data_IF_054976987876
#
_entry.id   IF_054976987876
#
_cell.length_a   1.000
_cell.length_b   1.000
_cell.length_c   1.000
_cell.angle_alpha   90.00
_cell.angle_beta   90.00
_cell.angle_gamma   90.00
#
_symmetry.space_group_name_H-M   'P 1'
#
loop_
_entity.id
_entity.type
_entity.pdbx_description
1 polymer ?
#
# COMPACT_ATOMS: atom_id res chain seq x y z
N UNK A 1 -17.88 -85.53 16.90
CA UNK A 1 -18.15 -85.02 18.09
C UNK A 1 -17.27 -83.27 17.47
N UNK A 2 -16.15 -83.78 16.56
CA UNK A 2 -15.86 -82.25 16.14
C UNK A 2 -16.06 -81.65 15.05
N UNK A 3 -17.27 -82.29 14.15
CA UNK A 3 -17.90 -80.83 13.53
C UNK A 3 -18.72 -80.04 13.63
N UNK A 4 -19.56 -80.24 14.80
CA UNK A 4 -20.50 -80.05 15.06
C UNK A 4 -20.16 -78.50 16.12
N UNK A 5 -18.74 -78.69 17.23
CA UNK A 5 -18.11 -77.35 17.69
C UNK A 5 -17.58 -76.64 16.21
N UNK A 6 -17.40 -76.81 15.49
CA UNK A 6 -16.82 -76.51 14.18
C UNK A 6 -17.49 -75.31 13.42
N UNK A 7 -18.88 -76.25 13.10
CA UNK A 7 -19.87 -75.82 12.76
C UNK A 7 -20.65 -74.27 13.88
N UNK A 8 -20.45 -74.55 14.73
CA UNK A 8 -21.29 -73.38 15.90
C UNK A 8 -20.24 -72.64 15.92
N UNK A 9 -19.26 -73.24 15.96
CA UNK A 9 -18.01 -71.45 15.70
C UNK A 9 -17.96 -70.60 14.93
N UNK A 10 -17.81 -71.37 13.41
CA UNK A 10 -18.48 -71.20 12.44
C UNK A 10 -19.82 -70.13 12.31
N UNK A 11 -20.65 -70.73 12.67
CA UNK A 11 -21.80 -69.84 12.66
C UNK A 11 -21.74 -68.43 14.01
N UNK A 12 -21.18 -68.73 15.13
CA UNK A 12 -21.09 -67.46 16.39
C UNK A 12 -20.60 -66.12 15.19
N UNK A 13 -19.28 -66.89 14.73
CA UNK A 13 -18.46 -65.73 13.84
C UNK A 13 -19.00 -65.22 13.01
N UNK A 14 -19.99 -65.58 12.12
CA UNK A 14 -20.73 -65.26 11.16
C UNK A 14 -21.94 -64.36 11.76
N UNK A 15 -22.54 -64.59 12.54
CA UNK A 15 -23.40 -63.98 13.23
C UNK A 15 -23.06 -62.43 14.14
N UNK A 16 -21.74 -62.72 14.88
CA UNK A 16 -21.08 -61.32 15.51
C UNK A 16 -20.52 -60.33 14.41
N UNK A 17 -19.71 -61.03 13.06
CA UNK A 17 -19.63 -60.22 11.63
C UNK A 17 -20.56 -59.17 11.00
N UNK A 18 -22.25 -59.86 11.39
CA UNK A 18 -23.41 -59.66 10.52
C UNK A 18 -23.93 -58.02 11.59
N UNK A 19 -23.75 -58.33 13.28
CA UNK A 19 -24.18 -57.92 13.97
C UNK A 19 -23.15 -56.86 13.94
N UNK A 20 -21.75 -56.39 13.94
CA UNK A 20 -20.57 -55.95 13.90
C UNK A 20 -20.64 -54.96 12.64
N UNK A 21 -21.15 -55.13 11.09
CA UNK A 21 -21.87 -54.53 10.00
C UNK A 21 -23.11 -54.01 10.41
N UNK A 22 -23.84 -54.43 10.79
CA UNK A 22 -25.17 -53.39 11.53
C UNK A 22 -24.76 -52.24 12.38
N UNK A 23 -24.03 -52.04 13.09
CA UNK A 23 -23.75 -51.46 13.83
C UNK A 23 -22.67 -50.36 13.16
N UNK A 24 -21.56 -51.01 12.63
CA UNK A 24 -21.10 -50.00 11.64
C UNK A 24 -21.93 -49.06 10.44
N UNK A 25 -22.73 -49.45 9.83
CA UNK A 25 -23.98 -49.27 9.24
C UNK A 25 -24.78 -48.12 9.99
N UNK A 26 -25.17 -48.72 11.61
CA UNK A 26 -26.14 -47.81 11.83
C UNK A 26 -25.29 -46.64 12.09
N UNK A 27 -24.27 -46.56 12.87
CA UNK A 27 -23.24 -45.83 13.47
C UNK A 27 -22.85 -44.60 12.22
N UNK A 28 -22.87 -45.17 10.29
CA UNK A 28 -22.32 -44.46 9.58
C UNK A 28 -23.42 -43.79 9.02
N UNK A 29 -24.90 -44.19 8.98
CA UNK A 29 -26.13 -43.51 8.97
C UNK A 29 -26.46 -42.43 9.74
N UNK A 30 -26.04 -42.67 10.94
CA UNK A 30 -26.07 -41.12 12.62
C UNK A 30 -25.01 -40.37 12.09
N UNK A 31 -23.88 -40.49 11.51
CA UNK A 31 -22.84 -40.07 11.15
C UNK A 31 -22.74 -39.15 9.87
N UNK A 32 -23.55 -39.99 8.85
CA UNK A 32 -24.47 -39.01 7.63
C UNK A 32 -25.49 -38.10 8.19
N UNK A 33 -26.61 -38.37 9.16
CA UNK A 33 -27.79 -37.55 9.59
C UNK A 33 -27.38 -36.63 10.14
N UNK A 34 -25.91 -36.50 10.76
CA UNK A 34 -25.48 -35.84 12.26
C UNK A 34 -24.53 -34.26 11.00
N UNK A 35 -23.49 -34.99 9.99
CA UNK A 35 -22.79 -33.85 8.75
C UNK A 35 -23.73 -33.13 8.04
N UNK A 36 -25.59 -33.77 7.43
CA UNK A 36 -26.59 -33.11 7.02
C UNK A 36 -27.16 -32.26 7.44
N UNK A 37 -27.34 -32.81 9.10
CA UNK A 37 -27.71 -31.38 9.66
C UNK A 37 -27.11 -30.67 10.20
N UNK A 38 -25.71 -30.78 10.40
CA UNK A 38 -24.35 -29.74 10.62
C UNK A 38 -24.42 -28.73 9.23
N UNK A 39 -24.27 -29.61 8.14
CA UNK A 39 -23.95 -28.55 6.79
C UNK A 39 -25.18 -27.92 6.45
N UNK A 40 -26.36 -28.09 7.00
CA UNK A 40 -27.51 -27.55 6.68
C UNK A 40 -27.92 -26.49 7.63
N UNK A 41 -27.15 -26.15 8.66
CA UNK A 41 -27.13 -25.17 9.65
C UNK A 41 -26.07 -24.24 9.40
N UNK A 42 -24.76 -24.78 9.27
CA UNK A 42 -24.13 -24.03 8.36
C UNK A 42 -24.90 -23.10 7.48
N UNK A 43 -25.46 -23.88 6.15
CA UNK A 43 -25.82 -23.00 5.14
C UNK A 43 -26.59 -22.05 5.56
N UNK A 44 -27.75 -22.46 6.35
CA UNK A 44 -28.42 -21.33 6.77
C UNK A 44 -28.07 -20.18 7.59
N UNK A 45 -27.14 -20.75 8.57
CA UNK A 45 -26.12 -19.46 8.88
C UNK A 45 -25.82 -18.43 8.08
N UNK A 46 -24.99 -19.27 7.00
CA UNK A 46 -24.44 -18.02 6.00
C UNK A 46 -25.34 -17.64 4.95
N UNK A 47 -25.86 -17.87 4.67
CA UNK A 47 -26.70 -17.97 3.34
C UNK A 47 -27.98 -17.06 3.88
N UNK A 48 -28.54 -17.66 5.24
CA UNK A 48 -29.77 -16.41 5.33
C UNK A 48 -29.53 -15.20 6.72
N UNK A 49 -29.12 -16.00 7.99
CA UNK A 49 -28.77 -15.24 9.21
C UNK A 49 -27.94 -14.26 8.90
N UNK A 50 -26.87 -14.84 8.83
CA UNK A 50 -25.78 -13.62 8.48
C UNK A 50 -25.93 -12.70 7.53
N UNK A 51 -26.10 -13.11 6.81
CA UNK A 51 -26.61 -11.82 5.59
C UNK A 51 -28.01 -10.87 5.71
N UNK A 52 -28.62 -11.35 6.55
CA UNK A 52 -29.92 -10.31 6.87
C UNK A 52 -29.82 -9.54 8.65
N UNK A 53 -28.62 -10.21 9.41
CA UNK A 53 -27.79 -9.63 10.15
C UNK A 53 -26.91 -8.34 9.62
N UNK A 54 -26.37 -8.56 8.85
CA UNK A 54 -25.20 -7.59 7.91
C UNK A 54 -26.01 -6.37 7.31
N UNK A 55 -27.22 -6.86 6.59
CA UNK A 55 -27.90 -6.10 6.00
C UNK A 55 -29.14 -5.07 6.67
N UNK A 56 -29.30 -5.09 7.77
CA UNK A 56 -30.58 -4.73 8.60
C UNK A 56 -30.16 -4.31 10.03
N UNK A 57 -29.43 -5.24 11.08
CA UNK A 57 -28.99 -5.42 12.41
C UNK A 57 -27.82 -4.61 12.36
N UNK A 58 -26.98 -4.76 11.81
CA UNK A 58 -25.37 -4.73 12.09
C UNK A 58 -25.23 -3.19 12.13
N UNK A 59 -24.00 -2.70 13.05
CA UNK A 59 -24.22 -1.30 13.14
C UNK A 59 -24.10 -0.33 12.03
N UNK A 60 -23.65 -0.65 11.00
CA UNK A 60 -22.97 0.07 9.96
C UNK A 60 -24.17 -0.35 8.53
N UNK A 61 -25.34 -0.44 9.12
CA UNK A 61 -26.40 -1.13 8.08
C UNK A 61 -27.37 0.41 8.48
N UNK A 62 -26.79 1.51 8.76
CA UNK A 62 -27.34 2.65 8.41
C UNK A 62 -26.47 3.64 7.15
N UNK A 63 -25.30 3.01 6.57
CA UNK A 63 -24.47 3.25 6.11
C UNK A 63 -24.84 3.37 4.32
N UNK A 64 -24.95 3.85 3.48
CA UNK A 64 -25.09 3.60 2.02
C UNK A 64 -23.99 2.78 1.64
N UNK A 65 -24.18 2.01 0.31
CA UNK A 65 -23.38 1.42 -0.01
C UNK A 65 -24.17 -0.30 -0.97
N UNK A 66 -23.43 -0.98 -2.02
CA UNK A 66 -23.95 -1.87 -2.50
C UNK A 66 -24.22 -3.41 -1.25
N UNK A 67 -25.74 -3.78 -1.32
CA UNK A 67 -26.06 -5.04 -0.97
C UNK A 67 -25.22 -5.97 -0.53
N UNK A 68 -24.48 -6.65 -1.94
CA UNK A 68 -23.68 -7.98 -2.00
C UNK A 68 -22.38 -7.40 -1.25
N UNK A 69 -22.05 -6.11 -1.06
CA UNK A 69 -20.63 -5.69 -0.61
C UNK A 69 -20.70 -5.96 1.10
N UNK A 70 -21.85 -5.30 1.73
CA UNK A 70 -22.92 -5.24 3.05
C UNK A 70 -22.60 -7.25 3.81
N UNK A 71 -23.07 -7.53 2.60
CA UNK A 71 -23.30 -9.00 2.85
C UNK A 71 -21.69 -9.76 3.01
N UNK A 72 -20.81 -9.56 2.41
CA UNK A 72 -19.47 -10.25 1.92
C UNK A 72 -18.41 -9.42 1.66
N UNK A 73 -17.24 -9.86 2.19
CA UNK A 73 -15.55 -9.46 1.35
C UNK A 73 -15.11 -9.90 -0.09
N UNK A 74 -16.43 -10.86 -0.65
CA UNK A 74 -15.96 -10.93 -2.06
C UNK A 74 -16.11 -10.40 -3.15
N UNK A 75 -16.98 -9.48 -3.19
CA UNK A 75 -17.00 -8.31 -4.59
C UNK A 75 -15.67 -7.59 -3.88
N UNK A 76 -15.60 -6.93 -2.88
CA UNK A 76 -14.34 -6.09 -2.20
C UNK A 76 -12.95 -7.08 -2.72
N UNK A 77 -12.64 -8.69 -2.42
CA UNK A 77 -11.31 -8.81 -2.95
C UNK A 77 -11.58 -9.03 -4.72
N UNK A 78 -12.79 -9.51 -5.24
CA UNK A 78 -12.25 -9.28 -6.64
C UNK A 78 -11.79 -7.80 -7.24
N UNK A 79 -12.97 -7.28 -6.39
CA UNK A 79 -12.07 -5.35 -7.11
C UNK A 79 -10.58 -5.53 -6.67
N UNK A 80 -10.22 -5.57 -5.61
CA UNK A 80 -8.79 -5.57 -5.51
C UNK A 80 -8.00 -6.26 -5.96
N UNK A 81 -8.10 -7.14 -6.19
CA UNK A 81 -7.32 -8.17 -7.33
C UNK A 81 -7.27 -8.11 -8.64
N UNK A 82 -8.33 -7.66 -9.06
CA UNK A 82 -8.47 -6.82 -10.39
C UNK A 82 -7.37 -6.01 -10.58
N UNK A 83 -7.21 -4.89 -9.87
CA UNK A 83 -6.47 -4.21 -10.22
C UNK A 83 -7.35 -2.30 -10.46
N UNK A 84 -8.38 -2.82 -10.36
CA UNK A 84 -9.47 -2.05 -10.81
C UNK A 84 -10.21 -0.59 -9.63
N UNK A 85 -9.42 -1.34 -8.15
CA UNK A 85 -10.25 -0.85 -7.38
C UNK A 85 -10.75 0.79 -6.70
N UNK A 86 -9.51 1.64 -7.62
CA UNK A 86 -9.25 2.97 -7.64
C UNK A 86 -10.33 3.58 -8.24
N UNK A 87 -10.99 2.90 -9.23
CA UNK A 87 -11.98 3.59 -10.20
C UNK A 87 -13.28 2.74 -9.43
N UNK A 88 -13.40 1.61 -9.11
CA UNK A 88 -14.68 1.43 -8.32
C UNK A 88 -15.14 1.77 -7.19
N UNK A 89 -13.68 2.37 -6.17
CA UNK A 89 -14.55 3.33 -5.29
C UNK A 89 -14.64 4.57 -5.65
N UNK A 90 -14.19 5.22 -7.04
CA UNK A 90 -14.94 6.45 -7.17
C UNK A 90 -15.87 6.32 -7.84
N UNK A 91 -16.81 5.48 -8.68
CA UNK A 91 -17.93 5.02 -8.99
C UNK A 91 -19.28 4.83 -7.79
N UNK A 92 -18.38 4.26 -6.84
CA UNK A 92 -19.21 4.01 -5.49
C UNK A 92 -19.80 5.43 -4.65
N UNK A 93 -18.64 6.20 -4.55
CA UNK A 93 -18.80 7.49 -4.10
C UNK A 93 -19.55 8.49 -4.98
N UNK A 94 -19.17 8.64 -6.39
CA UNK A 94 -20.13 9.25 -7.32
C UNK A 94 -21.67 8.77 -6.92
N UNK A 95 -22.18 7.54 -6.59
CA UNK A 95 -23.25 6.84 -6.26
C UNK A 95 -23.85 6.90 -5.11
N UNK A 96 -23.26 6.82 -4.23
CA UNK A 96 -23.68 6.52 -2.40
C UNK A 96 -23.84 7.96 -1.64
N UNK A 97 -22.25 8.97 -2.59
CA UNK A 97 -22.01 9.50 -1.55
C UNK A 97 -20.40 10.00 -0.50
N UNK A 98 -20.44 10.90 0.10
CA UNK A 98 -19.33 10.69 0.64
C UNK A 98 -18.60 9.79 1.62
N UNK A 99 -19.29 8.90 2.52
CA UNK A 99 -19.39 7.75 3.27
C UNK A 99 -20.26 6.85 2.29
N UNK A 100 -19.15 5.49 2.10
CA UNK A 100 -19.59 4.14 1.77
C UNK A 100 -19.19 3.07 2.44
N UNK A 101 -20.11 2.47 2.88
CA UNK A 101 -20.11 0.73 3.18
C UNK A 101 -19.68 -0.17 1.75
N UNK A 102 -18.01 -0.57 2.10
CA UNK A 102 -17.67 -1.11 1.31
C UNK A 102 -17.25 -2.53 1.55
N UNK A 103 -17.94 -3.16 2.69
CA UNK A 103 -17.68 -4.36 3.40
C UNK A 103 -18.21 -5.15 4.73
N UNK A 104 -18.52 -6.10 4.85
CA UNK A 104 -19.17 -6.02 6.04
C UNK A 104 -18.87 -5.30 7.72
N UNK A 105 -18.07 -4.94 7.33
CA UNK A 105 -17.05 -4.06 8.85
C UNK A 105 -16.05 -3.15 8.32
N UNK A 106 -16.49 -2.00 6.82
CA UNK A 106 -15.48 -1.42 6.44
C UNK A 106 -16.39 -0.23 5.75
N UNK A 107 -16.13 0.88 5.89
CA UNK A 107 -16.25 2.40 5.71
C UNK A 107 -15.40 2.83 5.05
N UNK A 108 -15.80 3.59 3.67
CA UNK A 108 -14.61 4.54 2.72
C UNK A 108 -15.55 6.02 3.08
N UNK A 109 -14.61 7.03 2.81
CA UNK A 109 -14.73 8.29 3.16
C UNK A 109 -14.07 9.05 2.12
N UNK A 110 -14.81 9.98 1.37
CA UNK A 110 -14.43 11.34 0.65
C UNK A 110 -14.66 12.92 1.20
N UNK A 111 -14.82 12.91 2.54
CA UNK A 111 -15.51 14.11 2.98
C UNK A 111 -13.92 14.83 3.56
N UNK A 112 -13.47 15.67 3.18
CA UNK A 112 -12.39 16.63 3.62
C UNK A 112 -11.90 16.33 5.07
N UNK A 113 -12.97 16.18 5.90
CA UNK A 113 -12.62 16.73 7.47
C UNK A 113 -12.06 14.88 8.16
N UNK A 114 -12.57 14.11 6.82
CA UNK A 114 -12.10 12.80 7.40
C UNK A 114 -11.11 12.49 7.15
N UNK A 115 -9.70 13.13 7.34
CA UNK A 115 -8.15 13.16 6.83
C UNK A 115 -7.44 13.38 8.34
N UNK A 116 -8.55 14.38 9.26
CA UNK A 116 -8.17 14.54 10.22
C UNK A 116 -8.23 13.60 11.45
N UNK A 117 -10.00 13.17 11.34
CA UNK A 117 -10.17 11.72 12.19
C UNK A 117 -9.64 10.69 11.82
N UNK A 118 -9.17 10.05 11.07
CA UNK A 118 -8.67 8.95 10.66
C UNK A 118 -7.30 8.78 10.34
N UNK A 119 -6.21 9.67 9.81
CA UNK A 119 -5.43 9.74 10.30
C UNK A 119 -4.34 11.51 11.42
N UNK A 120 -4.95 11.99 11.30
CA UNK A 120 -5.03 12.81 12.56
C UNK A 120 -4.72 12.52 13.64
N UNK A 121 -3.82 13.24 14.97
CA UNK A 121 -3.09 13.51 15.65
C UNK A 121 -5.13 13.53 16.41
N UNK A 122 -5.19 12.46 16.96
CA UNK A 122 -6.21 12.39 17.99
C UNK A 122 -5.94 12.75 19.57
N UNK A 123 -6.74 13.81 20.54
CA UNK A 123 -6.58 13.79 21.54
C UNK A 123 -6.77 12.88 22.19
N UNK A 124 -7.32 11.20 21.96
CA UNK A 124 -7.16 10.22 22.70
C UNK A 124 -5.98 9.65 22.06
N UNK A 125 -5.16 8.75 23.44
CA UNK A 125 -4.04 8.44 23.16
C UNK A 125 -3.67 7.27 21.99
N UNK A 126 -4.65 6.64 21.40
CA UNK A 126 -4.55 5.93 20.75
C UNK A 126 -5.04 6.23 19.37
N UNK A 127 -4.12 6.45 18.43
CA UNK A 127 -3.82 6.22 16.66
C UNK A 127 -5.05 5.45 16.28
N UNK A 128 -5.78 5.26 15.33
CA UNK A 128 -6.40 4.35 14.39
C UNK A 128 -5.05 3.55 13.83
N UNK A 129 -4.91 2.14 14.44
CA UNK A 129 -3.89 1.45 13.78
C UNK A 129 -3.89 0.92 12.47
N UNK A 130 -3.02 0.74 11.83
CA UNK A 130 -3.01 0.33 10.45
C UNK A 130 -3.85 -1.05 10.54
N UNK A 131 -4.55 -1.77 9.22
CA UNK A 131 -4.85 -2.92 9.75
C UNK A 131 -4.14 -4.13 9.10
N UNK A 132 -4.12 -5.07 9.78
CA UNK A 132 -2.79 -6.25 10.02
C UNK A 132 -2.71 -6.91 8.85
N UNK A 133 -3.87 -7.05 7.81
CA UNK A 133 -3.84 -7.84 7.15
C UNK A 133 -3.57 -7.04 6.01
N UNK A 134 -3.51 -5.91 5.80
CA UNK A 134 -3.00 -4.75 4.91
C UNK A 134 -1.22 -4.61 4.88
N UNK A 135 -0.87 -4.15 5.97
CA UNK A 135 0.46 -3.89 7.06
C UNK A 135 0.48 -4.44 8.50
N UNK A 136 1.62 -5.58 8.62
CA UNK A 136 1.35 -6.51 9.78
C UNK A 136 2.25 -5.45 10.80
N UNK A 137 2.13 -5.29 11.96
CA UNK A 137 2.90 -4.70 12.52
C UNK A 137 4.14 -5.76 13.33
N UNK A 138 5.20 -5.99 12.47
CA UNK A 138 5.81 -6.66 12.71
C UNK A 138 6.41 -6.03 13.46
N UNK A 139 7.08 -4.51 13.80
CA UNK A 139 8.20 -3.72 14.32
C UNK A 139 9.40 -3.71 14.04
N UNK A 140 9.44 -4.13 12.98
CA UNK A 140 10.88 -4.40 12.33
C UNK A 140 11.54 -2.92 10.97
N UNK A 141 10.02 -2.25 10.67
CA UNK A 141 10.51 -1.19 10.26
C UNK A 141 9.59 0.01 10.23
N UNK A 142 9.50 1.20 9.93
CA UNK A 142 8.69 2.79 10.22
C UNK A 142 7.43 2.06 9.60
N UNK A 143 7.47 1.82 8.65
CA UNK A 143 5.86 1.47 7.91
C UNK A 143 4.97 0.39 8.68
N UNK A 144 5.59 -0.68 9.45
CA UNK A 144 4.82 -1.35 10.17
C UNK A 144 4.69 -1.39 11.67
N UNK A 145 5.61 -0.77 12.23
CA UNK A 145 6.29 -0.44 13.62
C UNK A 145 4.71 0.01 14.44
N UNK A 146 4.53 -0.46 15.72
CA UNK A 146 3.85 -0.38 16.60
C UNK A 146 3.98 1.24 16.97
N UNK A 147 2.75 1.85 17.38
CA UNK A 147 3.08 3.61 17.95
C UNK A 147 4.87 4.14 18.58
N UNK A 148 5.03 2.84 19.80
CA UNK A 148 6.08 3.80 20.14
C UNK A 148 7.44 3.46 19.70
N UNK A 149 7.50 2.09 18.49
CA UNK A 149 8.42 1.94 17.93
C UNK A 149 8.83 2.95 16.74
N UNK A 150 7.63 3.26 16.63
CA UNK A 150 7.30 3.83 15.21
C UNK A 150 8.02 5.51 15.11
N UNK A 151 7.62 6.07 16.59
CA UNK A 151 8.01 7.45 17.06
C UNK A 151 9.42 6.94 17.22
N UNK A 152 10.04 6.27 18.18
CA UNK A 152 11.41 6.01 17.87
C UNK A 152 12.10 5.90 16.71
N UNK A 153 11.62 5.43 15.79
CA UNK A 153 12.32 5.08 14.35
C UNK A 153 12.41 5.94 13.45
N UNK A 154 10.89 6.86 13.76
CA UNK A 154 10.62 8.24 12.69
C UNK A 154 11.76 9.22 13.19
N UNK A 155 11.41 9.44 14.60
CA UNK A 155 12.39 10.52 15.62
C UNK A 155 14.08 10.47 14.59
N UNK A 156 14.78 9.10 14.53
CA UNK A 156 16.05 8.88 14.54
C UNK A 156 15.85 9.22 12.52
N UNK A 157 15.35 8.21 11.79
CA UNK A 157 14.90 8.32 9.99
C UNK A 157 15.13 9.83 9.66
N UNK A 158 14.03 11.12 11.15
CA UNK A 158 13.79 12.24 10.27
C UNK A 158 15.11 12.86 9.54
N UNK A 159 16.10 12.86 10.39
CA UNK A 159 17.37 13.44 10.22
C UNK A 159 18.10 13.52 8.78
N UNK A 160 17.37 12.13 8.31
CA UNK A 160 17.85 11.57 6.87
C UNK A 160 17.38 12.80 5.74
N UNK A 161 16.22 12.83 6.33
CA UNK A 161 15.26 13.71 5.36
C UNK A 161 15.19 15.10 5.93
N UNK A 162 16.14 16.13 6.63
CA UNK A 162 16.51 16.60 7.04
C UNK A 162 16.69 18.15 5.68
N UNK A 163 16.59 19.29 5.41
CA UNK A 163 16.75 20.09 4.53
C UNK A 163 18.11 20.29 4.69
N UNK A 164 19.04 20.35 5.58
CA UNK A 164 20.30 20.11 5.38
C UNK A 164 20.89 19.06 4.85
N UNK A 165 20.48 17.91 5.64
CA UNK A 165 20.30 16.17 4.87
C UNK A 165 20.73 16.42 3.02
N UNK A 166 19.26 16.80 2.90
CA UNK A 166 19.04 16.73 1.54
C UNK A 166 19.68 17.79 0.67
N UNK A 167 20.20 18.85 1.26
CA UNK A 167 21.26 19.69 0.90
C UNK A 167 22.89 19.11 0.37
N UNK A 168 23.19 18.21 1.49
CA UNK A 168 24.26 17.33 1.14
C UNK A 168 24.38 16.09 0.36
N UNK A 169 23.27 15.74 0.11
CA UNK A 169 22.05 14.48 -0.59
C UNK A 169 22.50 15.07 -2.70
N UNK A 170 22.32 16.42 -2.34
CA UNK A 170 22.29 16.80 -3.58
C UNK A 170 23.38 15.75 -5.04
N UNK A 171 24.16 16.33 -4.19
CA UNK A 171 25.13 16.17 -5.42
C UNK A 171 25.03 14.45 -5.74
N UNK A 172 24.73 13.94 -5.18
CA UNK A 172 24.58 12.59 -5.40
C UNK A 172 23.18 12.35 -6.41
N UNK A 173 21.90 12.91 -6.51
CA UNK A 173 20.57 13.01 -6.56
C UNK A 173 21.29 13.70 -8.22
N UNK A 174 21.93 14.80 -8.36
CA UNK A 174 22.08 15.68 -9.32
C UNK A 174 22.74 14.48 -10.66
N UNK A 175 23.69 13.81 -10.07
CA UNK A 175 24.64 13.24 -10.75
C UNK A 175 23.79 11.89 -11.18
N UNK A 176 22.63 11.44 -10.92
CA UNK A 176 21.96 10.11 -11.69
C UNK A 176 20.79 11.13 -12.49
N UNK A 177 20.33 12.35 -12.02
CA UNK A 177 19.76 12.82 -13.38
C UNK A 177 20.71 13.28 -14.43
N UNK A 178 21.35 13.49 -14.32
CA UNK A 178 22.37 13.89 -14.96
C UNK A 178 22.80 12.50 -16.31
N UNK A 179 22.96 11.77 -15.88
CA UNK A 179 22.52 10.11 -16.32
C UNK A 179 21.79 10.10 -16.99
N UNK A 180 20.86 10.43 -16.38
CA UNK A 180 19.36 10.04 -16.55
C UNK A 180 19.28 11.62 -18.83
N UNK A 181 19.49 12.17 -18.13
CA UNK A 181 19.50 12.78 -19.66
C UNK A 181 20.38 12.76 -20.48
N UNK A 182 21.85 12.79 -20.52
CA UNK A 182 22.58 12.14 -20.84
C UNK A 182 21.93 10.92 -21.69
N UNK A 183 21.10 9.75 -20.98
CA UNK A 183 21.29 8.87 -21.82
C UNK A 183 19.98 8.57 -22.42
N UNK A 184 18.82 9.92 -22.28
CA UNK A 184 17.79 9.97 -23.16
C UNK A 184 18.20 10.67 -24.46
N UNK A 185 19.21 11.69 -24.24
CA UNK A 185 19.73 12.52 -25.40
C UNK A 185 20.58 11.55 -26.27
N UNK A 186 21.15 10.31 -25.78
CA UNK A 186 21.97 9.40 -26.59
C UNK A 186 20.80 8.69 -27.27
N UNK A 187 19.72 8.03 -26.89
CA UNK A 187 18.74 7.44 -27.42
C UNK A 187 18.12 8.37 -28.42
N UNK A 188 17.64 9.40 -28.09
CA UNK A 188 16.87 10.32 -28.99
C UNK A 188 17.98 11.08 -30.16
N UNK A 189 18.87 10.60 -30.00
CA UNK A 189 19.76 10.88 -31.60
C UNK A 189 19.61 9.57 -32.07
N UNK A 190 20.00 8.35 -31.25
CA UNK A 190 20.08 7.32 -32.29
C UNK A 190 19.15 6.26 -33.02
N UNK A 191 17.67 7.04 -32.36
CA UNK A 191 16.49 5.97 -33.07
C UNK A 191 15.15 7.12 -32.84
N UNK A 192 14.99 7.16 -34.44
CA UNK A 192 13.17 7.49 -34.16
C UNK A 192 12.28 6.90 -33.50
N UNK A 193 12.41 5.56 -32.82
CA UNK A 193 11.40 4.83 -32.17
C UNK A 193 11.28 5.99 -31.00
N UNK A 194 10.25 5.69 -30.19
CA UNK A 194 9.61 6.13 -29.17
C UNK A 194 10.48 5.71 -27.66
N UNK A 195 10.24 6.18 -26.74
CA UNK A 195 11.38 6.13 -25.39
C UNK A 195 10.00 5.67 -24.53
N UNK A 196 10.44 4.57 -24.14
CA UNK A 196 9.21 4.25 -22.89
C UNK A 196 9.64 4.85 -21.44
N UNK A 197 8.92 6.36 -21.53
CA UNK A 197 9.76 7.11 -20.44
C UNK A 197 9.46 6.38 -18.62
N UNK A 198 8.11 6.27 -18.53
CA UNK A 198 8.43 5.37 -17.62
C UNK A 198 9.57 4.42 -16.94
N UNK A 199 9.83 3.39 -17.67
CA UNK A 199 11.28 2.75 -17.33
C UNK A 199 12.74 3.27 -17.00
N UNK A 200 12.85 4.71 -17.57
CA UNK A 200 13.82 5.31 -17.57
C UNK A 200 13.37 6.32 -15.87
N UNK A 201 12.26 6.57 -15.73
CA UNK A 201 12.18 7.43 -14.33
C UNK A 201 12.29 5.90 -13.24
N UNK A 202 12.05 5.00 -13.77
CA UNK A 202 12.06 3.90 -12.87
C UNK A 202 13.56 3.89 -12.13
N UNK A 203 14.62 3.45 -12.91
CA UNK A 203 15.82 3.39 -13.62
C UNK A 203 16.62 4.54 -12.74
N UNK A 204 16.23 6.09 -12.82
CA UNK A 204 16.93 6.82 -12.12
C UNK A 204 16.34 6.94 -10.92
N UNK A 205 14.63 6.57 -10.53
CA UNK A 205 14.42 6.65 -8.96
C UNK A 205 14.74 5.69 -8.05
N UNK A 206 14.81 4.04 -8.72
CA UNK A 206 16.11 3.26 -8.05
C UNK A 206 17.35 3.29 -7.50
N UNK A 207 18.29 3.41 -9.07
CA UNK A 207 19.68 4.61 -8.58
C UNK A 207 20.09 5.22 -7.51
N UNK A 208 19.01 6.45 -7.56
CA UNK A 208 19.12 7.35 -6.89
C UNK A 208 18.82 6.54 -5.16
N UNK A 209 17.76 6.33 -5.09
CA UNK A 209 17.47 5.25 -3.23
C UNK A 209 18.71 4.45 -3.42
N UNK A 210 19.06 3.92 -4.13
CA UNK A 210 19.97 3.18 -3.98
C UNK A 210 20.81 3.90 -3.10
N UNK A 211 21.37 4.40 -3.97
CA UNK A 211 22.61 4.94 -3.66
C UNK A 211 22.54 5.79 -2.40
N UNK A 212 21.72 6.23 -2.24
CA UNK A 212 21.20 6.90 -0.63
C UNK A 212 20.78 6.27 0.58
N UNK A 213 20.14 4.79 0.15
CA UNK A 213 19.64 3.57 1.08
C UNK A 213 20.80 2.68 1.42
N UNK A 214 21.66 2.44 0.16
CA UNK A 214 22.92 1.41 0.42
C UNK A 214 24.04 2.65 0.53
N UNK A 215 24.37 3.19 -0.12
CA UNK A 215 25.72 3.89 -0.78
C UNK A 215 26.32 3.50 -1.99
N UNK A 216 25.38 2.52 -2.39
CA UNK A 216 25.68 2.65 -3.88
C UNK A 216 24.34 2.33 -5.20
N UNK A 217 24.27 3.00 -6.24
CA UNK A 217 23.45 2.66 -7.07
C UNK A 217 23.20 0.89 -7.37
N UNK A 218 22.09 0.81 -8.25
CA UNK A 218 21.77 -0.41 -8.74
C UNK A 218 22.58 -0.42 -10.20
N UNK A 219 22.76 0.51 -10.46
CA UNK A 219 23.57 0.29 -12.43
C UNK A 219 22.48 0.34 -13.03
N UNK A 220 21.28 0.89 -12.77
CA UNK A 220 20.07 1.04 -13.81
C UNK A 220 19.93 1.37 -15.04
N UNK A 221 20.78 2.90 -15.06
CA UNK A 221 20.47 3.71 -15.82
C UNK A 221 21.96 3.63 -16.45
N UNK A 222 22.84 3.09 -16.08
CA UNK A 222 24.21 2.80 -17.32
C UNK A 222 23.59 1.69 -17.93
N UNK A 223 23.54 0.37 -17.59
CA UNK A 223 22.95 -0.97 -18.06
C UNK A 223 21.63 -0.72 -18.98
N UNK A 224 20.78 0.20 -18.80
CA UNK A 224 19.76 0.98 -19.77
C UNK A 224 18.82 -0.61 -19.42
N UNK A 225 18.79 -0.83 -18.32
CA UNK A 225 18.00 -2.28 -17.71
C UNK A 225 17.79 -2.14 -16.04
N UNK A 226 16.92 -3.26 -16.30
CA UNK A 226 15.93 -3.19 -14.56
C UNK A 226 17.11 -4.32 -14.07
N UNK A 227 17.72 -3.72 -12.77
CA UNK A 227 18.02 -5.06 -11.74
C UNK A 227 17.37 -5.94 -11.68
N UNK A 228 17.76 -7.20 -11.66
CA UNK A 228 17.10 -8.31 -11.26
C UNK A 228 16.15 -8.54 -9.74
N UNK A 229 17.63 -7.98 -8.84
CA UNK A 229 16.56 -7.64 -7.52
C UNK A 229 15.27 -6.63 -7.08
N UNK A 230 15.53 -5.82 -8.49
CA UNK A 230 13.74 -5.21 -8.70
C UNK A 230 13.01 -5.77 -8.99
N UNK A 231 12.66 -6.45 -10.05
CA UNK A 231 11.91 -7.05 -10.79
C UNK A 231 11.25 -7.91 -9.85
N UNK A 232 11.94 -8.77 -9.05
CA UNK A 232 11.56 -9.43 -7.85
C UNK A 232 10.45 -8.74 -6.76
N UNK A 233 10.82 -7.46 -6.60
CA UNK A 233 10.31 -6.43 -5.12
C UNK A 233 8.92 -6.48 -6.32
N UNK A 234 8.84 -6.09 -7.47
CA UNK A 234 7.48 -6.18 -8.39
C UNK A 234 6.47 -7.40 -8.28
N UNK A 235 7.49 -8.43 -8.75
CA UNK A 235 6.44 -9.54 -8.30
C UNK A 235 6.13 -10.06 -6.93
N UNK A 236 6.62 -9.35 -5.95
CA UNK A 236 6.30 -9.97 -4.79
C UNK A 236 5.51 -8.99 -4.17
N UNK A 237 5.61 -7.75 -4.59
CA UNK A 237 4.42 -6.41 -4.49
C UNK A 237 2.99 -7.20 -4.70
N UNK A 238 2.80 -8.32 -6.32
CA UNK A 238 1.26 -8.41 -6.45
C UNK A 238 0.81 -9.54 -5.41
N UNK A 239 2.16 -10.69 -5.43
CA UNK A 239 1.67 -11.71 -4.36
C UNK A 239 1.23 -11.14 -3.59
N UNK A 240 1.92 -10.40 -2.60
CA UNK A 240 1.59 -9.70 -1.65
C UNK A 240 0.14 -8.68 -1.25
N UNK A 241 -0.53 -8.50 -2.25
CA UNK A 241 -1.79 -7.94 -3.02
C UNK A 241 -3.24 -9.25 -2.46
N UNK A 242 -2.53 -10.25 -2.99
CA UNK A 242 -3.45 -11.03 -2.86
C UNK A 242 -3.26 -12.08 -2.18
N UNK A 243 -2.61 -12.06 -1.04
CA UNK A 243 -2.30 -12.48 0.11
C UNK A 243 -3.01 -11.55 1.52
N UNK A 244 -2.93 -10.80 0.72
CA UNK A 244 -3.59 -9.16 1.85
C UNK A 244 -4.85 -9.28 1.27
N UNK A 245 -5.75 -9.85 0.21
CA UNK A 245 -7.07 -9.86 0.63
C UNK A 245 -7.70 -10.88 0.79
N UNK A 246 -6.78 -12.27 0.72
CA UNK A 246 -6.84 -13.32 1.36
C UNK A 246 -6.79 -13.47 2.72
N UNK A 247 -6.15 -12.69 3.39
CA UNK A 247 -5.78 -12.85 5.07
C UNK A 247 -7.32 -12.19 5.00
N UNK A 248 -8.34 -11.63 4.67
CA UNK A 248 -9.67 -11.23 5.27
C UNK A 248 -10.52 -12.19 5.65
N UNK A 249 -10.56 -13.28 5.34
CA UNK A 249 -11.18 -14.44 5.59
C UNK A 249 -10.83 -15.16 6.46
N UNK A 250 -11.79 -14.96 7.92
CA UNK A 250 -11.43 -15.61 9.05
C UNK A 250 -10.23 -16.81 8.88
N UNK A 251 -10.78 -17.78 8.32
CA UNK A 251 -10.47 -19.24 7.52
C UNK A 251 -9.25 -19.37 7.23
N UNK A 252 -8.84 -18.54 6.32
CA UNK A 252 -7.80 -18.49 4.91
C UNK A 252 -6.27 -18.44 6.00
N UNK A 253 -5.93 -17.52 6.94
CA UNK A 253 -5.18 -17.51 7.51
C UNK A 253 -4.18 -18.59 7.85
N UNK A 254 -4.92 -19.38 8.59
CA UNK A 254 -4.59 -20.42 8.99
C UNK A 254 -4.33 -21.77 8.04
N UNK A 255 -4.77 -21.73 6.45
CA UNK A 255 -4.85 -22.44 5.92
C UNK A 255 -3.38 -22.16 4.49
N UNK A 256 -3.47 -20.51 4.40
CA UNK A 256 -2.52 -19.80 3.49
C UNK A 256 -1.13 -20.57 3.52
N UNK A 257 -0.51 -20.67 4.95
CA UNK A 257 0.98 -21.46 5.25
C UNK A 257 1.03 -22.64 4.68
N UNK A 258 -0.18 -23.21 4.37
CA UNK A 258 0.00 -24.95 3.80
C UNK A 258 0.21 -24.96 2.40
N UNK A 259 -0.41 -23.79 1.84
CA UNK A 259 -0.52 -23.75 0.35
C UNK A 259 0.35 -22.68 -0.37
N UNK A 260 1.74 -21.69 0.61
CA UNK A 260 2.26 -21.09 -0.37
C UNK A 260 3.43 -21.78 -0.92
N UNK A 261 3.67 -21.81 -1.92
CA UNK A 261 4.76 -22.66 -2.75
C UNK A 261 6.17 -22.13 -2.16
N UNK A 262 7.17 -23.73 -1.79
CA UNK A 262 8.72 -23.09 -0.99
C UNK A 262 9.28 -22.00 -2.03
N UNK A 263 8.78 -22.51 -3.24
CA UNK A 263 9.51 -21.42 -4.23
C UNK A 263 9.45 -19.60 -3.30
N UNK A 264 8.31 -19.11 -2.95
CA UNK A 264 7.82 -18.17 -2.99
C UNK A 264 8.45 -18.06 -1.50
N UNK A 265 8.73 -18.65 -0.38
CA UNK A 265 9.10 -18.43 0.77
C UNK A 265 10.48 -18.08 0.24
N UNK A 266 11.28 -19.11 -0.20
CA UNK A 266 12.60 -18.59 -0.53
C UNK A 266 13.21 -17.07 -1.46
N UNK A 267 12.25 -16.54 -1.80
CA UNK A 267 11.87 -15.53 -2.57
C UNK A 267 12.25 -14.72 -1.81
N UNK A 268 11.18 -14.73 -0.80
CA UNK A 268 11.47 -13.50 0.11
C UNK A 268 12.53 -13.58 0.86
N UNK A 269 12.88 -14.76 1.28
CA UNK A 269 14.43 -14.82 1.59
C UNK A 269 15.25 -14.12 1.02
N UNK A 270 15.66 -14.27 -0.21
CA UNK A 270 16.68 -13.86 -1.22
C UNK A 270 16.49 -12.58 -1.02
N UNK A 271 14.93 -11.64 -1.23
CA UNK A 271 15.08 -10.07 -1.31
C UNK A 271 15.82 -10.26 -0.10
N UNK A 272 15.63 -9.77 0.95
CA UNK A 272 15.78 -9.78 2.26
C UNK A 272 17.26 -9.94 2.71
N UNK A 273 18.05 -10.91 2.42
CA UNK A 273 19.48 -11.55 2.08
C UNK A 273 20.43 -10.46 1.46
N UNK A 274 19.25 -9.89 -0.21
CA UNK A 274 20.43 -8.91 -0.71
C UNK A 274 20.00 -7.63 0.02
N UNK A 275 19.47 -7.26 0.89
CA UNK A 275 19.23 -5.95 2.07
C UNK A 275 19.92 -5.77 2.91
N UNK A 276 20.17 -6.72 3.57
CA UNK A 276 21.33 -7.37 4.50
C UNK A 276 22.60 -7.00 4.20
N UNK A 277 23.14 -7.67 2.84
CA UNK A 277 24.51 -8.08 2.32
C UNK A 277 24.87 -6.52 1.85
N UNK A 278 23.75 -5.85 1.68
CA UNK A 278 23.96 -4.19 0.84
C UNK A 278 24.46 -3.29 2.29
N UNK A 279 23.81 -3.32 3.22
CA UNK A 279 24.08 -2.58 4.15
C UNK A 279 25.05 -3.52 4.85
N UNK A 280 25.94 -4.83 5.04
CA UNK A 280 26.86 -4.96 5.65
C UNK A 280 27.73 -4.58 4.77
N UNK A 281 27.94 -4.49 3.43
CA UNK A 281 29.10 -3.78 2.63
C UNK A 281 29.00 -2.57 3.19
N UNK A 282 28.36 -1.66 3.23
CA UNK A 282 28.04 -0.58 3.50
C UNK A 282 28.73 -0.03 4.58
N UNK A 283 28.27 -0.96 5.59
CA UNK A 283 28.79 -0.21 7.17
C UNK A 283 30.28 -0.80 7.01
N UNK A 284 30.89 -1.86 6.55
CA UNK A 284 32.10 -2.64 6.67
C UNK A 284 33.07 -1.60 5.88
N UNK A 285 31.94 -0.73 4.89
CA UNK A 285 33.19 0.40 4.01
C UNK A 285 33.88 1.32 5.00
N UNK A 286 33.22 1.87 6.61
CA UNK A 286 33.37 2.92 7.19
C UNK A 286 33.40 4.31 6.64
N UNK A 287 32.81 4.22 5.52
CA UNK A 287 33.05 5.78 4.77
C UNK A 287 31.99 6.74 5.34
N UNK A 288 32.21 8.02 5.56
CA UNK A 288 30.65 8.89 6.13
C UNK A 288 30.72 9.48 4.61
N UNK A 289 29.48 9.27 4.36
CA UNK A 289 28.64 9.85 3.11
C UNK A 289 27.61 10.44 3.47
N UNK A 290 26.62 11.53 3.36
CA UNK A 290 25.47 12.02 3.35
C UNK A 290 24.18 10.97 2.99
N UNK A 291 24.22 9.79 3.34
CA UNK A 291 23.32 8.98 2.86
C UNK A 291 22.44 8.46 4.16
N UNK A 292 21.13 7.86 3.63
CA UNK A 292 20.11 7.64 4.29
C UNK A 292 20.63 6.62 6.00
N UNK A 293 21.88 5.71 5.27
CA UNK A 293 22.11 4.66 6.28
C UNK A 293 22.91 5.23 7.30
N UNK A 294 23.58 5.95 6.87
CA UNK A 294 24.58 7.06 8.03
C UNK A 294 23.59 7.74 9.01
N UNK A 295 22.41 7.97 8.75
CA UNK A 295 21.81 8.65 9.33
C UNK A 295 20.96 7.23 10.51
N UNK A 296 20.54 5.99 9.92
CA UNK A 296 20.28 5.12 10.73
C UNK A 296 21.21 4.71 11.61
N UNK A 297 22.75 5.01 11.64
CA UNK A 297 23.76 4.28 12.89
C UNK A 297 23.60 5.52 13.72
N UNK A 298 23.58 6.61 13.36
CA UNK A 298 24.02 7.62 14.06
C UNK A 298 23.20 8.01 15.74
N UNK A 299 22.16 6.52 15.99
CA UNK A 299 21.56 6.97 17.29
C UNK A 299 22.63 7.00 18.54
N UNK A 300 21.95 7.21 19.47
CA UNK A 300 22.72 7.31 21.16
C UNK A 300 21.48 6.52 21.72
N UNK A 301 22.27 5.57 22.86
CA UNK A 301 21.26 5.37 23.93
C UNK A 301 20.53 4.61 23.25
N UNK A 302 18.97 4.94 24.14
CA UNK A 302 17.42 4.01 23.61
C UNK A 302 17.22 4.67 22.05
N UNK A 303 17.83 5.75 21.58
CA UNK A 303 17.79 6.15 20.63
C UNK A 303 18.55 5.15 19.18
N UNK A 304 18.51 4.61 19.21
CA UNK A 304 19.18 3.55 18.30
C UNK A 304 18.37 2.48 17.45
N UNK A 305 18.65 2.25 16.35
CA UNK A 305 18.37 0.81 15.80
C UNK A 305 18.91 -0.47 15.93
N UNK A 306 18.46 -1.23 15.97
CA UNK A 306 19.00 -2.60 15.85
C UNK A 306 19.42 -2.89 14.46
N UNK A 307 20.32 -3.87 14.44
CA UNK A 307 20.88 -4.34 13.02
C UNK A 307 19.55 -4.80 11.93
N UNK A 308 18.50 -5.54 12.89
CA UNK A 308 17.53 -6.06 12.15
C UNK A 308 16.42 -5.04 11.91
N UNK A 309 16.68 -3.97 12.35
CA UNK A 309 15.60 -2.70 12.09
C UNK A 309 16.25 -1.60 10.70
N UNK A 310 17.59 -2.04 10.74
CA UNK A 310 18.35 -0.97 9.72
C UNK A 310 18.52 -1.60 8.37
N UNK A 311 18.26 -3.28 8.43
CA UNK A 311 18.47 -3.65 7.14
C UNK A 311 16.77 -3.87 6.43
N UNK A 312 15.72 -3.91 7.46
CA UNK A 312 14.31 -3.70 7.07
C UNK A 312 13.68 -2.22 6.89
N UNK A 313 14.43 -1.13 7.62
CA UNK A 313 14.77 -0.13 6.96
C UNK A 313 14.90 0.49 5.59
N UNK A 314 15.88 -0.04 5.35
CA UNK A 314 16.69 0.03 4.13
C UNK A 314 16.25 -0.58 3.31
N UNK A 315 15.60 -1.90 3.22
CA UNK A 315 14.73 -2.61 2.26
C UNK A 315 13.77 -1.67 2.03
N UNK A 316 12.54 -1.19 3.06
CA UNK A 316 11.41 -0.17 2.76
C UNK A 316 11.73 0.95 2.17
N UNK A 317 12.77 1.68 2.75
CA UNK A 317 13.02 3.00 1.93
C UNK A 317 13.12 2.74 0.30
N UNK A 318 13.86 2.10 0.11
CA UNK A 318 14.45 1.65 -1.37
C UNK A 318 13.40 1.12 -1.72
N UNK A 319 12.10 0.22 -1.34
CA UNK A 319 10.99 0.20 -2.25
C UNK A 319 9.93 1.51 -2.51
N UNK A 320 9.63 2.18 -1.50
CA UNK A 320 8.45 2.98 -1.07
C UNK A 320 9.68 4.27 -1.60
N UNK A 321 10.42 4.75 -1.79
CA UNK A 321 11.40 5.63 -2.59
C UNK A 321 11.58 5.99 -4.26
N UNK A 322 11.36 4.65 -4.95
CA UNK A 322 11.93 4.28 -5.78
C UNK A 322 10.24 4.16 -6.67
N UNK A 323 9.29 3.38 -6.40
CA UNK A 323 8.75 3.04 -7.27
C UNK A 323 6.83 4.08 -7.48
N UNK A 324 7.08 4.74 -6.22
CA UNK A 324 5.71 5.84 -5.69
C UNK A 324 6.55 6.94 -6.77
N UNK A 325 7.62 7.12 -6.81
CA UNK A 325 8.68 8.84 -7.43
C UNK A 325 8.00 8.42 -8.63
N UNK A 326 8.79 7.65 -8.73
CA UNK A 326 8.65 6.94 -10.72
C UNK A 326 7.25 6.94 -11.28
N UNK A 327 6.51 6.37 -10.75
CA UNK A 327 4.71 6.07 -10.80
C UNK A 327 4.17 8.02 -11.03
N UNK A 328 4.60 8.64 -10.02
CA UNK A 328 4.41 10.05 -9.82
C UNK A 328 4.93 11.15 -11.41
N UNK A 329 5.98 10.58 -11.61
CA UNK A 329 6.94 11.78 -12.57
C UNK A 329 6.73 11.34 -13.58
N UNK A 330 6.17 10.07 -13.86
CA UNK A 330 5.48 9.32 -15.09
C UNK A 330 4.12 9.89 -15.48
N UNK A 331 3.53 10.25 -14.57
CA UNK A 331 2.22 10.40 -14.79
C UNK A 331 1.85 12.09 -15.12
N UNK A 332 3.15 13.02 -14.13
CA UNK A 332 3.14 13.96 -14.48
C UNK A 332 3.64 14.54 -15.85
N UNK A 333 4.41 13.55 -16.49
CA UNK A 333 5.22 13.83 -18.11
C UNK A 333 4.07 13.66 -18.80
N UNK A 334 3.11 12.80 -18.66
CA UNK A 334 1.88 12.45 -19.18
C UNK A 334 0.66 12.91 -19.41
N UNK A 335 0.48 13.88 -18.59
CA UNK A 335 -0.53 14.99 -17.86
C UNK A 335 -0.01 16.08 -19.15
N UNK A 336 1.10 16.94 -18.78
CA UNK A 336 2.10 18.09 -19.73
C UNK A 336 2.06 16.96 -21.30
N UNK A 337 2.27 16.26 -21.66
CA UNK A 337 1.99 15.56 -22.71
C UNK A 337 0.66 15.88 -23.52
N UNK A 338 -0.44 15.12 -22.51
CA UNK A 338 -1.62 15.69 -23.02
C UNK A 338 -1.93 17.05 -23.02
N UNK A 339 -1.46 17.88 -22.39
CA UNK A 339 -1.93 19.32 -22.30
C UNK A 339 -0.97 20.13 -22.61
N UNK A 340 -0.64 20.73 -23.69
CA UNK A 340 0.25 21.48 -24.52
C UNK A 340 0.28 23.01 -23.71
N UNK A 341 -0.46 23.79 -23.30
CA UNK A 341 -0.73 24.52 -22.75
C UNK A 341 0.03 25.02 -21.89
N UNK A 342 -0.12 24.07 -20.69
CA UNK A 342 0.46 23.78 -19.71
C UNK A 342 1.88 23.56 -19.63
N UNK A 343 2.38 22.55 -20.55
CA UNK A 343 3.85 22.10 -20.75
C UNK A 343 4.67 23.12 -20.98
N UNK A 344 3.73 24.35 -22.11
CA UNK A 344 4.78 25.51 -22.60
C UNK A 344 4.59 26.31 -21.47
N UNK A 345 3.68 26.95 -20.34
CA UNK A 345 4.17 27.77 -19.18
C UNK A 345 5.04 27.16 -18.71
N UNK A 346 4.82 25.58 -18.05
CA UNK A 346 5.90 25.31 -16.82
C UNK A 346 7.24 25.33 -17.92
N UNK A 347 7.78 25.27 -19.44
CA UNK A 347 8.31 25.36 -19.88
C UNK A 347 9.37 26.70 -19.90
N UNK A 348 8.13 27.60 -19.87
CA UNK A 348 8.75 29.08 -20.08
C UNK A 348 8.96 29.35 -18.35
N UNK A 349 8.31 29.01 -17.52
CA UNK A 349 9.19 29.20 -16.35
C UNK A 349 9.95 28.71 -15.98
N UNK A 350 10.40 27.28 -16.41
CA UNK A 350 11.87 26.86 -16.21
C UNK A 350 12.71 27.68 -16.87
N UNK A 351 12.51 28.06 -17.69
CA UNK A 351 13.83 28.15 -18.83
C UNK A 351 13.99 30.18 -18.80
N UNK A 352 12.76 30.49 -18.36
CA UNK A 352 13.51 32.18 -17.89
C UNK A 352 13.86 32.57 -16.75
N UNK A 353 13.60 31.65 -16.03
CA UNK A 353 14.43 31.32 -14.19
C UNK A 353 16.00 30.78 -14.33
N UNK A 354 16.16 29.76 -14.79
CA UNK A 354 17.48 29.26 -15.38
C UNK A 354 18.06 29.88 -16.69
N UNK A 355 19.75 30.21 -16.66
CA UNK A 355 20.47 30.64 -17.68
C UNK A 355 21.22 29.07 -18.18
N UNK A 356 21.92 28.72 -16.79
CA UNK A 356 22.33 26.89 -17.23
C UNK A 356 21.41 26.05 -16.50
N UNK A 357 21.45 25.18 -16.93
CA UNK A 357 21.13 23.85 -16.24
C UNK A 357 21.98 23.17 -14.94
N UNK A 358 23.16 23.80 -14.70
CA UNK A 358 24.06 23.95 -13.52
C UNK A 358 23.68 24.63 -12.30
N UNK A 359 23.05 25.94 -12.41
CA UNK A 359 22.85 26.48 -11.35
C UNK A 359 21.41 26.23 -10.80
N UNK A 360 20.80 24.66 -11.15
CA UNK A 360 19.58 24.17 -10.69
C UNK A 360 19.96 23.92 -9.49
N UNK A 361 19.06 23.71 -8.69
CA UNK A 361 19.14 23.36 -6.97
C UNK A 361 18.12 22.99 -6.73
N UNK A 362 18.24 21.82 -5.18
CA UNK A 362 16.59 22.01 -4.90
C UNK A 362 15.81 23.46 -4.37
N UNK A 363 16.52 23.98 -3.72
CA UNK A 363 16.32 25.31 -2.66
C UNK A 363 15.34 26.18 -3.78
N UNK A 364 16.02 26.24 -5.22
CA UNK A 364 15.64 26.84 -5.98
C UNK A 364 14.28 26.96 -6.59
N UNK A 365 14.51 25.50 -7.25
CA UNK A 365 13.58 24.85 -8.01
C UNK A 365 12.30 24.23 -7.18
N UNK A 366 12.36 24.26 -6.03
CA UNK A 366 10.83 24.49 -4.92
C UNK A 366 10.47 25.59 -4.76
N UNK A 367 11.13 26.88 -5.19
CA UNK A 367 10.15 27.88 -5.46
C UNK A 367 9.61 28.45 -6.58
N UNK A 368 9.30 27.41 -7.38
CA UNK A 368 8.97 27.59 -8.87
C UNK A 368 7.37 27.36 -8.54
N UNK A 369 6.83 28.47 -8.85
CA UNK A 369 4.96 28.47 -8.68
C UNK A 369 4.14 27.40 -9.61
N UNK A 370 4.67 27.70 -10.80
CA UNK A 370 4.01 26.54 -11.64
C UNK A 370 4.30 25.56 -11.76
N UNK A 371 5.55 25.13 -11.55
CA UNK A 371 6.16 23.86 -11.36
C UNK A 371 5.14 23.07 -9.91
N UNK A 372 5.44 23.71 -8.89
CA UNK A 372 4.93 23.60 -7.69
C UNK A 372 3.37 22.76 -8.16
N UNK A 373 2.23 23.81 -8.33
CA UNK A 373 1.33 23.52 -8.93
C UNK A 373 1.17 22.27 -10.22
N UNK A 374 1.99 22.29 -11.19
CA UNK A 374 2.29 20.70 -11.97
C UNK A 374 2.29 19.42 -11.15
N UNK A 375 3.36 19.86 -10.13
CA UNK A 375 3.50 18.59 -9.14
C UNK A 375 2.17 18.44 -8.81
N UNK A 376 1.53 19.21 -7.60
CA UNK A 376 0.60 18.92 -7.46
C UNK A 376 -0.89 18.50 -7.79
N UNK A 377 -1.08 19.19 -8.72
CA UNK A 377 -2.12 19.06 -10.02
C UNK A 377 -1.50 17.32 -10.47
N UNK A 378 -0.15 17.09 -10.88
CA UNK A 378 -0.16 15.48 -11.49
C UNK A 378 -0.77 15.06 -10.05
N UNK A 379 -0.27 15.01 -8.80
CA UNK A 379 -0.44 13.84 -7.47
C UNK A 379 -2.31 13.78 -7.17
N UNK A 380 -2.50 14.62 -7.47
CA UNK A 380 -4.29 14.85 -7.75
C UNK A 380 -4.75 13.89 -8.39
N UNK A 381 -4.43 14.12 -9.76
CA UNK A 381 -5.08 13.04 -11.00
C UNK A 381 -4.51 11.84 -11.11
N UNK A 382 -3.27 11.57 -10.67
CA UNK A 382 -1.85 10.31 -10.80
C UNK A 382 -1.65 10.03 -9.27
N UNK A 383 -2.34 9.38 -8.34
CA UNK A 383 -1.35 9.48 -6.89
C UNK A 383 -1.01 8.55 -7.20
N UNK A 384 0.36 8.27 -6.87
CA UNK A 384 0.86 7.10 -6.40
C UNK A 384 0.22 5.62 -6.10
N UNK A 385 -0.35 6.26 -4.66
CA UNK A 385 -1.38 5.32 -3.76
C UNK A 385 -2.58 5.38 -4.27
N UNK A 386 -3.34 5.47 -5.15
CA UNK A 386 -4.68 6.15 -5.17
C UNK A 386 -5.87 5.00 -4.35
N UNK A 387 -5.69 3.92 -3.38
CA UNK A 387 -6.39 3.66 -2.73
C UNK A 387 -6.46 4.04 -1.24
N UNK A 388 -6.94 3.82 -0.69
CA UNK A 388 -7.13 3.62 0.80
C UNK A 388 -6.10 2.73 1.26
N UNK A 389 -5.32 3.93 2.46
CA UNK A 389 -4.61 2.73 3.69
C UNK A 389 -5.22 2.47 4.52
N UNK A 390 -5.93 1.37 4.79
CA UNK A 390 -6.90 0.88 5.60
C UNK A 390 -6.44 0.98 6.93
N UNK A 391 -7.41 1.77 7.82
CA UNK A 391 -7.05 1.95 9.24
C UNK A 391 -8.14 0.89 10.20
N UNK A 392 -8.02 1.14 11.30
CA UNK A 392 -9.08 0.47 12.48
C UNK A 392 -9.30 0.91 13.22
N UNK A 393 -10.43 1.25 13.72
CA UNK A 393 -11.26 1.82 14.85
C UNK A 393 -10.68 1.19 16.33
N UNK A 394 -10.09 1.82 17.27
CA UNK A 394 -9.91 1.14 18.82
C UNK A 394 -10.97 0.55 18.77
N UNK A 395 -10.93 -0.80 19.50
CA UNK A 395 -12.06 -1.99 20.56
C UNK A 395 -13.24 -0.86 21.05
N UNK A 396 -12.90 0.17 21.71
CA UNK A 396 -13.70 1.11 21.77
C UNK A 396 -14.93 2.09 21.23
N UNK A 397 -14.47 2.29 19.88
CA UNK A 397 -14.99 2.76 18.52
C UNK A 397 -14.20 3.98 18.27
N UNK A 398 -14.68 4.68 17.15
CA UNK A 398 -14.46 6.50 17.12
C UNK A 398 -16.01 7.69 16.87
N UNK A 399 -15.29 8.54 16.56
CA UNK A 399 -16.37 9.24 16.27
C UNK A 399 -15.57 10.25 15.38
N UNK A 400 -16.27 9.49 13.99
CA UNK A 400 -16.04 10.46 12.78
C UNK A 400 -17.00 11.11 12.27
N UNK A 401 -16.55 12.01 12.21
CA UNK A 401 -17.23 13.51 11.52
C UNK A 401 -18.75 13.27 11.87
N UNK A 402 -18.62 13.46 13.39
CA UNK A 402 -19.79 13.73 14.33
C UNK A 402 -20.31 12.29 14.47
N UNK A 403 -20.10 10.84 13.51
CA UNK A 403 -21.02 9.37 13.97
C UNK A 403 -20.10 8.66 14.67
N UNK A 404 -20.72 8.22 15.55
CA UNK A 404 -20.08 6.63 16.46
C UNK A 404 -19.91 5.63 15.53
N UNK A 405 -18.93 5.00 14.95
CA UNK A 405 -18.03 4.06 14.22
C UNK A 405 -17.64 3.06 15.73
N UNK A 406 -18.23 2.08 15.11
CA UNK A 406 -18.01 0.82 16.18
C UNK A 406 -16.84 0.59 16.12
N UNK A 407 -16.18 -0.11 17.11
CA UNK A 407 -14.57 -0.86 17.29
C UNK A 407 -14.23 -1.92 16.25
N UNK A 408 -13.26 -1.69 16.10
CA UNK A 408 -12.72 -2.99 15.38
C UNK A 408 -13.22 -2.78 13.97
N UNK A 409 -13.52 -1.52 13.06
CA UNK A 409 -14.49 -0.85 12.06
C UNK A 409 -12.86 -0.93 11.41
N UNK A 410 -12.96 -1.47 9.73
CA UNK A 410 -12.27 -1.05 8.66
C UNK A 410 -12.43 0.93 8.27
N UNK A 411 -11.50 1.49 8.32
CA UNK A 411 -11.56 2.59 8.06
C UNK A 411 -10.62 3.39 7.04
N UNK A 412 -10.90 4.28 5.87
CA UNK A 412 -9.78 4.48 5.04
C UNK A 412 -10.57 5.51 3.84
N UNK A 413 -9.35 6.29 3.11
CA UNK A 413 -9.38 7.47 2.75
C UNK A 413 -9.38 7.28 1.06
N UNK A 414 -9.77 6.55 -0.06
CA UNK A 414 -9.28 6.58 -1.56
C UNK A 414 -9.30 7.59 -1.87
N UNK A 415 -7.33 7.59 -1.77
CA UNK A 415 -7.14 8.87 -2.43
C UNK A 415 -7.43 9.93 -3.77
N UNK A 416 -7.40 8.57 -4.87
CA UNK A 416 -8.50 9.03 -6.53
C UNK A 416 -9.71 9.54 -6.17
N UNK A 417 -10.67 9.03 -5.39
CA UNK A 417 -11.82 8.59 -5.80
C UNK A 417 -12.07 10.56 -4.62
N UNK A 418 -11.50 10.71 -3.76
CA UNK A 418 -11.44 11.97 -2.78
C UNK A 418 -10.90 13.02 -3.81
N UNK A 419 -10.12 13.06 -4.26
CA UNK A 419 -9.06 13.60 -5.25
C UNK A 419 -10.20 14.44 -6.51
N UNK A 420 -10.95 13.05 -7.62
CA UNK A 420 -11.86 13.14 -8.49
C UNK A 420 -13.29 13.19 -8.19
N UNK A 421 -13.44 13.70 -6.93
CA UNK A 421 -14.67 14.28 -6.57
C UNK A 421 -15.05 15.22 -6.84
N UNK A 422 -15.98 16.11 -7.57
CA UNK A 422 -16.84 16.85 -7.63
C UNK A 422 -17.42 17.84 -6.74
N UNK A 423 -18.03 17.16 -5.61
CA UNK A 423 -18.19 17.95 -4.41
C UNK A 423 -16.98 18.45 -3.65
N UNK A 424 -15.78 17.87 -3.76
CA UNK A 424 -14.43 18.60 -3.13
C UNK A 424 -13.47 19.22 -4.54
N UNK A 425 -13.45 19.19 -5.52
CA UNK A 425 -13.10 19.74 -6.74
C UNK A 425 -13.76 20.20 -7.51
N UNK A 426 -13.54 21.34 -8.19
CA UNK A 426 -14.49 21.93 -9.31
C UNK A 426 -13.36 21.22 -10.73
N UNK A 427 -14.20 20.60 -11.95
CA UNK A 427 -13.47 20.34 -12.74
C UNK A 427 -12.97 19.17 -12.44
N UNK A 428 -12.87 18.28 -11.79
CA UNK A 428 -12.24 17.45 -10.87
C UNK A 428 -11.53 16.71 -11.85
N UNK A 429 -11.56 16.09 -12.93
CA UNK A 429 -11.16 15.43 -13.86
C UNK A 429 -10.28 16.08 -15.02
N UNK A 430 -10.15 16.97 -14.47
CA UNK A 430 -9.56 17.81 -15.89
C UNK A 430 -7.85 18.39 -15.21
N UNK A 431 -7.09 18.36 -15.75
CA UNK A 431 -5.66 18.65 -15.32
C UNK A 431 -5.47 20.10 -15.34
N UNK A 432 -5.43 20.90 -14.38
CA UNK A 432 -5.37 22.48 -14.16
C UNK A 432 -4.97 22.98 -12.80
N UNK A 433 -3.45 22.86 -13.53
CA UNK A 433 -2.06 23.23 -12.84
C UNK A 433 -2.81 24.68 -11.58
N UNK A 434 -3.15 25.78 -12.63
CA UNK A 434 -3.96 26.74 -11.92
C UNK A 434 -4.95 26.99 -10.48
N UNK A 435 -5.48 25.73 -10.68
CA UNK A 435 -6.02 25.35 -9.18
C UNK A 435 -5.31 25.42 -8.09
N UNK A 436 -3.98 25.46 -7.94
CA UNK A 436 -2.76 25.24 -6.71
C UNK A 436 -2.41 26.77 -6.83
N UNK A 437 -3.14 27.76 -7.55
CA UNK A 437 -2.44 29.33 -7.70
C UNK A 437 -3.84 29.90 -7.14
N UNK A 438 -3.45 31.36 -6.64
CA UNK A 438 -4.06 32.46 -6.58
C UNK A 438 -5.26 32.79 -7.30
N UNK A 439 -6.05 31.84 -7.97
CA UNK A 439 -7.07 31.77 -8.77
C UNK A 439 -8.40 31.49 -8.27
N UNK A 440 -9.00 32.76 -8.79
CA UNK A 440 -10.62 32.59 -8.16
C UNK A 440 -11.41 31.85 -8.56
N UNK A 441 -11.41 31.31 -9.99
CA UNK A 441 -11.96 30.49 -10.08
C UNK A 441 -12.20 29.21 -9.37
N UNK A 442 -10.95 28.63 -8.96
CA UNK A 442 -10.89 27.62 -7.81
C UNK A 442 -10.74 27.61 -6.38
N UNK A 443 -10.91 28.92 -5.89
CA UNK A 443 -11.34 29.28 -4.08
C UNK A 443 -12.35 28.66 -3.27
N UNK A 444 -12.93 27.79 -4.12
CA UNK A 444 -14.10 27.37 -3.61
C UNK A 444 -13.63 25.56 -3.21
N UNK A 445 -12.50 25.07 -3.90
CA UNK A 445 -11.76 23.90 -3.55
C UNK A 445 -11.41 23.11 -2.27
N UNK A 446 -11.84 22.23 -2.13
CA UNK A 446 -11.55 21.29 -0.43
C UNK A 446 -9.65 21.34 -0.70
N UNK A 447 -8.98 21.68 -0.63
CA UNK A 447 -7.99 21.55 -0.59
C UNK A 447 -7.25 20.65 0.84
N UNK A 448 -7.79 20.81 2.03
CA UNK A 448 -7.55 20.37 2.75
C UNK A 448 -7.94 18.76 2.71
N UNK A 449 -9.12 18.06 1.61
CA UNK A 449 -8.66 16.92 1.38
C UNK A 449 -7.74 16.23 0.52
N UNK A 450 -6.46 17.23 0.20
CA UNK A 450 -5.89 16.71 -0.76
C UNK A 450 -4.41 16.48 0.05
N UNK A 451 -3.97 15.08 0.40
CA UNK A 451 -2.95 14.62 1.00
C UNK A 451 -2.01 13.19 0.64
N UNK A 452 -1.79 13.54 -0.63
CA UNK A 452 -0.94 12.67 -1.24
C UNK A 452 0.19 11.79 -0.62
N UNK A 453 0.42 12.44 0.28
CA UNK A 453 1.84 11.65 1.58
C UNK A 453 1.43 11.46 2.85
N UNK A 454 -0.45 10.94 2.81
CA UNK A 454 -1.08 11.05 4.24
C UNK A 454 -1.11 11.95 5.35
N UNK A 455 -1.49 12.37 6.00
CA UNK A 455 -1.77 13.13 7.18
C UNK A 455 -1.61 12.41 8.98
N UNK A 456 -0.66 13.21 9.36
CA UNK A 456 -0.48 12.68 11.08
C UNK A 456 0.86 12.14 11.32
N UNK A 457 0.54 11.67 12.02
CA UNK A 457 2.31 11.13 12.95
C UNK A 457 2.57 10.17 11.55
N UNK A 458 1.63 9.71 11.08
CA UNK A 458 2.04 7.96 10.26
C UNK A 458 2.19 8.88 8.43
N UNK A 459 2.68 9.92 8.36
CA UNK A 459 2.80 10.31 6.99
C UNK A 459 3.87 10.34 6.53
N UNK A 460 4.14 10.59 5.04
CA UNK A 460 5.14 10.18 4.41
C UNK A 460 6.45 10.62 5.30
N UNK A 461 7.35 9.94 5.17
CA UNK A 461 8.80 10.80 6.10
C UNK A 461 10.03 11.15 4.69
N UNK A 462 9.30 11.04 3.62
CA UNK A 462 10.49 11.16 1.98
C UNK A 462 9.23 11.90 1.45
N UNK A 463 8.45 12.82 2.05
CA UNK A 463 7.54 13.68 0.95
C UNK A 463 8.69 15.02 0.32
N UNK A 464 9.37 15.09 0.95
CA UNK A 464 10.62 16.03 0.80
C UNK A 464 11.80 15.90 0.36
#
# INVERSE_FOLDING_TARGET
>A
MFDWVLLAVRSSLKTSRLEMFEKLESASWCLVGSCTKLALLISVYFFLLLPAYRLWIHPLSRFPGPKTWAISQIPWTIMFCSGQSHRRLLELHEQYGSVVRIGPNELSYTAPEAWSAINGKQTRVIENPKAPWFCPPDGKHIAGAPYHDHVRMRRILANGFSARTMKQQQPIVMGHIDMLIKRLHEKAKNSEAAIEIGSWLNYCAFDIIGDLAFGEPFGCLQDSAMHPWIATIFASLRTGAIGAALKRFPLLPAILPLLVPKKLLRLGEELKRFSHDKVSKRLESGSSRPDILETMTSGKGDMTLTRDEIDNNAFVITVAGSETTATALTGAIYLLAKNPSAMAKLSHEVRSHFADEKTMDFATVSTLPYLCAVVEESLRLYPPGPNAQPRITPPEGNLILGEYIPGNTVIGIPQLATYLSESNFKRAKEFIPERWLEDAEFSGDQKNCFNPFSLGPRNCIGIK
#
